data_IF_628646299151
#
_entry.id   IF_628646299151
#
_cell.length_a   1.000
_cell.length_b   1.000
_cell.length_c   1.000
_cell.angle_alpha   90.00
_cell.angle_beta   90.00
_cell.angle_gamma   90.00
#
_symmetry.space_group_name_H-M   'P 1'
#
loop_
_entity.id
_entity.type
_entity.pdbx_description
1 polymer ?
#
# COMPACT_ATOMS: atom_id res chain seq x y z
N UNK A 1 15.81 17.86 15.18
CA UNK A 1 15.68 16.52 15.60
C UNK A 1 14.79 15.68 14.62
N UNK A 2 15.71 14.57 13.87
CA UNK A 2 14.51 13.52 12.89
C UNK A 2 13.34 13.36 13.72
N UNK A 3 12.97 13.58 13.72
CA UNK A 3 11.18 12.47 14.24
C UNK A 3 11.03 11.72 13.15
N UNK A 4 11.35 10.59 14.09
CA UNK A 4 10.85 9.52 13.46
C UNK A 4 9.57 8.92 13.15
N UNK A 5 8.92 8.65 12.30
CA UNK A 5 7.72 8.77 12.13
C UNK A 5 7.05 7.65 12.69
N UNK A 6 6.40 7.52 13.46
CA UNK A 6 5.51 6.91 14.64
C UNK A 6 3.47 6.64 13.62
N UNK A 7 4.26 5.38 13.58
CA UNK A 7 2.75 4.24 13.07
C UNK A 7 1.82 4.21 14.13
N UNK A 8 0.39 3.82 14.08
CA UNK A 8 -0.52 3.82 15.15
C UNK A 8 -0.08 2.13 15.48
N UNK A 9 0.28 2.06 16.64
CA UNK A 9 0.25 1.23 17.15
C UNK A 9 -0.88 -0.09 17.43
N UNK A 10 -1.15 -1.07 16.63
CA UNK A 10 -2.13 -1.65 16.81
C UNK A 10 -1.23 -2.97 17.64
N UNK A 11 -2.26 -3.53 18.77
CA UNK A 11 -2.11 -4.73 19.29
C UNK A 11 -1.96 -6.13 18.57
N UNK A 12 -0.97 -6.82 18.65
CA UNK A 12 -1.01 -8.47 17.98
C UNK A 12 -2.31 -8.73 18.01
N UNK A 13 -2.86 -8.66 16.74
CA UNK A 13 -4.38 -9.74 16.25
C UNK A 13 -5.25 -8.72 16.10
N UNK A 14 -5.35 -7.29 16.29
CA UNK A 14 -5.73 -6.59 15.84
C UNK A 14 -5.83 -5.72 14.52
N UNK A 15 -7.32 -5.55 14.36
CA UNK A 15 -7.49 -4.85 12.61
C UNK A 15 -6.55 -3.34 12.75
N UNK A 16 -6.08 -3.13 11.43
CA UNK A 16 -5.59 -1.67 11.43
C UNK A 16 -7.02 -0.96 10.93
N UNK A 17 -6.54 0.43 10.42
CA UNK A 17 -7.08 1.51 10.22
C UNK A 17 -8.85 0.90 9.01
N UNK A 18 -7.35 0.64 8.03
CA UNK A 18 -8.21 -0.11 6.20
C UNK A 18 -8.91 -1.16 6.71
N UNK A 19 -8.70 -1.86 8.17
CA UNK A 19 -9.33 -2.83 8.09
C UNK A 19 -10.29 -2.73 9.12
N UNK A 20 -10.77 -1.77 9.73
CA UNK A 20 -11.73 -1.36 11.01
C UNK A 20 -13.03 -0.72 10.10
N UNK A 21 -14.12 -1.89 10.01
CA UNK A 21 -15.37 -0.75 9.27
C UNK A 21 -15.48 -0.35 10.51
N UNK A 22 -17.00 0.83 9.68
CA UNK A 22 -17.41 1.94 10.47
C UNK A 22 -16.77 2.99 10.67
N UNK A 23 -15.81 3.51 10.22
CA UNK A 23 -14.70 4.58 10.56
C UNK A 23 -14.60 5.20 9.18
N UNK A 24 -14.65 6.31 9.01
CA UNK A 24 -14.19 6.92 7.40
C UNK A 24 -12.80 7.78 8.18
N UNK A 25 -11.70 7.67 6.81
CA UNK A 25 -10.65 7.73 7.30
C UNK A 25 -9.99 8.94 5.88
N UNK A 26 -9.21 10.20 6.44
CA UNK A 26 -8.82 10.66 4.99
C UNK A 26 -8.16 10.08 4.14
N UNK A 27 -7.82 10.14 2.97
CA UNK A 27 -7.29 9.73 2.00
C UNK A 27 -5.79 10.90 1.48
N UNK A 28 -4.77 10.73 2.28
CA UNK A 28 -3.63 11.05 1.78
C UNK A 28 -2.18 10.74 0.74
N UNK A 29 -2.42 11.75 -0.18
CA UNK A 29 -0.92 10.92 -1.20
C UNK A 29 0.00 11.75 -1.06
N UNK A 30 1.30 10.64 -0.59
CA UNK A 30 2.65 11.37 -0.58
C UNK A 30 3.25 12.28 -1.58
N UNK A 31 3.80 13.48 -1.07
CA UNK A 31 3.99 14.07 -2.14
C UNK A 31 5.31 14.96 -1.13
N UNK A 32 6.33 14.71 -1.33
CA UNK A 32 7.45 15.49 -0.07
C UNK A 32 9.04 15.18 -1.51
N UNK A 33 10.12 14.97 -0.59
CA UNK A 33 11.53 14.80 -0.39
C UNK A 33 11.79 13.79 -1.43
N UNK A 34 11.19 12.59 -1.28
CA UNK A 34 11.75 11.09 -1.53
C UNK A 34 10.82 10.87 -2.88
N UNK A 35 10.02 11.88 -3.17
CA UNK A 35 8.87 11.64 -4.63
C UNK A 35 7.71 12.23 -4.32
N UNK A 36 6.70 11.83 -5.48
CA UNK A 36 5.31 12.64 -5.25
C UNK A 36 4.51 11.47 -5.59
N UNK A 37 3.73 10.35 -5.44
CA UNK A 37 3.56 9.36 -5.07
C UNK A 37 2.05 9.81 -6.75
N UNK A 38 1.23 10.65 -6.86
CA UNK A 38 0.25 11.75 -8.24
C UNK A 38 0.68 11.35 -9.43
N UNK A 39 2.11 11.95 -9.29
CA UNK A 39 3.19 12.06 -10.49
C UNK A 39 3.86 10.74 -11.11
N UNK A 40 4.58 10.13 -10.18
CA UNK A 40 4.58 8.87 -10.09
C UNK A 40 3.64 7.82 -10.88
N UNK A 41 2.46 7.98 -9.87
CA UNK A 41 1.33 6.76 -10.61
C UNK A 41 0.89 7.64 -11.83
N UNK A 42 0.46 8.82 -12.14
CA UNK A 42 0.57 9.36 -14.01
C UNK A 42 1.36 8.70 -14.47
N UNK A 43 2.94 8.87 -14.11
CA UNK A 43 4.05 8.40 -15.32
C UNK A 43 4.19 6.72 -15.17
N UNK A 44 3.42 6.54 -14.38
CA UNK A 44 3.25 4.53 -14.63
C UNK A 44 2.08 4.46 -15.97
N UNK A 45 0.79 4.86 -15.50
CA UNK A 45 -0.50 5.25 -16.35
C UNK A 45 0.04 5.27 -17.76
N UNK A 46 1.09 6.38 -17.69
CA UNK A 46 1.45 6.74 -19.26
C UNK A 46 2.10 5.46 -20.11
N UNK A 47 2.67 4.37 -19.52
CA UNK A 47 2.81 3.87 -20.64
C UNK A 47 2.30 2.77 -20.76
N UNK A 48 0.90 2.46 -20.25
CA UNK A 48 -0.32 1.22 -20.23
C UNK A 48 -1.11 1.69 -21.74
N UNK A 49 -1.67 0.74 -22.08
CA UNK A 49 -2.77 0.73 -23.02
C UNK A 49 -3.82 1.30 -22.69
N UNK A 50 -4.67 1.92 -23.63
CA UNK A 50 -6.06 2.31 -22.53
C UNK A 50 -6.64 1.87 -21.69
N UNK A 51 -7.06 0.24 -22.59
CA UNK A 51 -7.92 -0.65 -21.39
C UNK A 51 -7.66 -0.70 -20.52
N UNK A 52 -5.74 -0.95 -20.03
CA UNK A 52 -5.37 -1.40 -18.50
C UNK A 52 -4.96 -0.08 -17.88
N UNK A 53 -4.90 1.09 -18.81
CA UNK A 53 -5.14 2.72 -17.69
C UNK A 53 -6.28 2.56 -17.52
N UNK A 54 -7.37 2.67 -17.62
CA UNK A 54 -8.80 2.66 -17.33
C UNK A 54 -9.40 1.61 -16.36
N UNK A 55 -8.80 0.21 -16.36
CA UNK A 55 -9.09 -0.81 -15.24
C UNK A 55 -8.18 -0.15 -13.95
N UNK A 56 -6.48 0.22 -14.46
CA UNK A 56 -5.97 0.36 -13.10
C UNK A 56 -6.03 1.52 -12.53
N UNK A 57 -6.52 2.34 -13.14
CA UNK A 57 -7.48 3.61 -12.27
C UNK A 57 -8.55 3.24 -11.34
N UNK A 58 -9.37 2.45 -12.06
CA UNK A 58 -10.22 2.15 -11.48
C UNK A 58 -10.35 1.30 -10.04
N UNK A 59 -9.24 -0.01 -10.38
CA UNK A 59 -8.53 -0.04 -9.08
C UNK A 59 -8.25 0.17 -7.86
N UNK A 60 -7.10 1.55 -7.98
CA UNK A 60 -6.61 2.15 -7.07
C UNK A 60 -7.95 2.94 -6.65
N UNK A 61 -8.46 3.42 -7.11
CA UNK A 61 -9.17 4.60 -6.69
C UNK A 61 -10.65 3.31 -5.76
N UNK A 62 -10.85 2.52 -6.13
CA UNK A 62 -11.74 1.71 -5.42
C UNK A 62 -10.80 1.34 -3.93
N UNK A 63 -9.40 0.59 -4.05
CA UNK A 63 -8.75 0.48 -2.92
C UNK A 63 -8.42 1.67 -2.11
N UNK A 64 -8.38 2.49 -2.76
CA UNK A 64 -8.16 3.78 -1.48
C UNK A 64 -9.66 4.07 -0.71
N UNK A 65 -10.87 4.27 -1.94
CA UNK A 65 -12.20 4.16 -1.12
C UNK A 65 -11.81 2.91 0.21
N UNK A 66 -12.02 1.44 -0.09
CA UNK A 66 -12.13 0.65 0.66
C UNK A 66 -11.19 1.09 1.84
N UNK A 67 -9.83 0.91 1.39
CA UNK A 67 -8.94 1.64 2.56
C UNK A 67 -9.60 2.38 3.99
N UNK A 68 -9.93 3.79 3.10
CA UNK A 68 -10.18 4.60 3.97
C UNK A 68 -12.05 4.77 5.10
N UNK A 69 -13.01 3.71 4.06
CA UNK A 69 -13.95 3.06 4.80
C UNK A 69 -13.62 1.82 5.86
N UNK A 70 -12.42 1.58 5.80
CA UNK A 70 -12.29 -0.17 6.92
C UNK A 70 -12.64 -0.84 6.01
N UNK A 71 -12.63 -1.49 4.77
CA UNK A 71 -12.87 -2.40 4.54
C UNK A 71 -12.10 -2.89 3.40
N UNK A 72 -11.44 -3.06 3.87
CA UNK A 72 -9.92 -4.08 3.35
C UNK A 72 -10.10 -4.99 3.90
N UNK A 73 -9.44 -6.62 3.24
CA UNK A 73 -9.36 -7.55 4.18
C UNK A 73 -8.20 -7.95 4.46
N UNK A 74 -7.83 -7.85 6.26
CA UNK A 74 -6.27 -8.33 6.39
C UNK A 74 -6.04 -9.80 6.08
N UNK A 75 -4.77 -9.93 5.75
CA UNK A 75 -4.47 -11.03 5.14
C UNK A 75 -4.01 -12.21 6.46
N UNK A 76 -5.08 -13.05 6.54
CA UNK A 76 -4.73 -14.43 7.25
C UNK A 76 -4.32 -15.56 6.68
N UNK A 77 -3.76 -16.42 7.56
CA UNK A 77 -3.16 -17.56 7.21
C UNK A 77 -3.73 -18.93 7.48
N UNK A 78 -4.60 -20.23 7.56
CA UNK A 78 -4.79 -21.10 7.35
C UNK A 78 -3.55 -21.88 8.37
N UNK A 79 -4.04 -23.23 9.25
CA UNK A 79 -3.17 -24.33 9.58
C UNK A 79 -2.53 -24.69 8.68
N UNK A 80 -3.02 -24.87 7.35
CA UNK A 80 -2.29 -25.47 6.21
C UNK A 80 -1.04 -24.38 5.25
N UNK A 81 -1.14 -23.73 6.08
CA UNK A 81 0.09 -22.29 5.76
C UNK A 81 -0.91 -21.19 4.38
N UNK A 82 -2.04 -21.74 3.68
CA UNK A 82 -3.09 -20.74 2.92
C UNK A 82 -3.19 -19.90 3.38
N UNK A 83 -3.38 -18.67 2.36
CA UNK A 83 -3.12 -17.13 2.41
C UNK A 83 -4.87 -16.41 1.68
N UNK A 84 -5.24 -15.76 2.82
CA UNK A 84 -6.44 -15.03 2.48
C UNK A 84 -6.22 -13.80 2.57
N UNK A 85 -7.12 -13.01 2.29
CA UNK A 85 -7.04 -11.89 2.33
C UNK A 85 -6.29 -10.69 1.55
N UNK A 86 -6.27 -9.52 1.35
CA UNK A 86 -5.42 -8.58 0.30
C UNK A 86 -4.70 -7.96 1.00
N UNK A 87 -4.38 -7.29 2.40
CA UNK A 87 -3.61 -6.38 2.88
C UNK A 87 -2.85 -6.66 4.02
N UNK A 88 -1.45 -6.29 4.21
CA UNK A 88 -0.96 -7.16 5.40
C UNK A 88 0.33 -6.03 5.54
N UNK A 89 0.34 -6.03 6.93
CA UNK A 89 1.15 -5.36 7.74
C UNK A 89 2.66 -5.80 7.38
N UNK A 90 3.58 -5.00 7.56
CA UNK A 90 5.18 -6.23 6.66
C UNK A 90 5.91 -5.99 7.87
N UNK A 91 6.34 -7.01 8.07
CA UNK A 91 7.32 -6.89 9.27
C UNK A 91 8.61 -6.22 9.08
N UNK A 92 9.23 -6.41 8.12
CA UNK A 92 10.53 -5.40 7.28
C UNK A 92 10.01 -3.56 7.40
N UNK A 93 10.62 -3.09 7.84
CA UNK A 93 10.39 -1.71 8.40
C UNK A 93 9.70 -1.49 9.75
N UNK A 94 9.98 -3.02 10.54
CA UNK A 94 9.19 -2.30 11.52
C UNK A 94 7.78 -2.18 12.40
N UNK A 95 7.26 -2.78 10.93
CA UNK A 95 5.64 -3.01 11.20
C UNK A 95 4.90 -1.55 10.72
N UNK A 96 6.17 -0.62 10.03
CA UNK A 96 5.22 0.74 9.52
C UNK A 96 4.34 0.95 8.40
N UNK A 97 4.74 -0.14 7.79
CA UNK A 97 3.94 -0.15 6.23
C UNK A 97 3.38 -1.57 6.11
N UNK A 98 1.84 -0.96 5.29
CA UNK A 98 0.86 -2.57 5.12
C UNK A 98 1.30 -1.87 3.00
N UNK A 99 0.89 -3.13 2.84
CA UNK A 99 1.15 -3.45 1.72
C UNK A 99 -0.41 -3.95 1.29
N UNK A 100 -1.06 -3.66 0.39
CA UNK A 100 -1.99 -4.05 -0.65
C UNK A 100 -1.64 -4.92 -2.15
N UNK A 101 -1.85 -6.10 -1.87
CA UNK A 101 -1.92 -6.98 -3.73
C UNK A 101 -3.12 -6.91 -4.45
N UNK A 102 -2.64 -5.72 -5.18
CA UNK A 102 -3.71 -5.42 -6.20
C UNK A 102 -4.26 -6.24 -7.21
N UNK A 103 -3.24 -7.68 -7.27
CA UNK A 103 -4.00 -8.76 -8.46
C UNK A 103 -5.34 -9.49 -7.44
N UNK A 104 -5.03 -9.52 -6.41
CA UNK A 104 -5.94 -10.29 -5.53
C UNK A 104 -7.45 -9.67 -5.38
N UNK A 105 -7.06 -8.37 -5.87
CA UNK A 105 -8.58 -7.51 -6.10
C UNK A 105 -8.74 -7.95 -8.06
N UNK A 106 -8.64 -8.29 -8.56
CA UNK A 106 -8.55 -8.19 -10.06
C UNK A 106 -8.56 -9.09 -10.11
N UNK A 107 -9.25 -10.00 -11.31
CA UNK A 107 -9.81 -10.69 -11.96
C UNK A 107 -10.04 -10.65 -13.52
N UNK A 108 -8.90 -11.92 -14.26
CA UNK A 108 -7.98 -12.68 -13.68
C UNK A 108 -6.99 -11.27 -13.55
N UNK A 109 -5.94 -11.82 -12.34
CA UNK A 109 -4.56 -11.05 -12.29
C UNK A 109 -3.82 -10.75 -13.08
N UNK A 110 -3.53 -11.67 -13.82
CA UNK A 110 -2.66 -11.49 -14.65
C UNK A 110 -2.77 -10.48 -16.27
N UNK A 111 -4.33 -10.46 -16.71
CA UNK A 111 -4.85 -9.40 -17.43
C UNK A 111 -4.47 -7.97 -16.99
N UNK A 112 -3.68 -7.69 -15.67
CA UNK A 112 -3.63 -6.61 -15.15
C UNK A 112 -2.05 -6.09 -15.60
N UNK A 113 -1.61 -6.93 -14.98
CA UNK A 113 0.31 -6.83 -15.45
C UNK A 113 0.59 -8.29 -15.50
N UNK A 114 1.11 -8.15 -17.21
CA UNK A 114 1.81 -9.53 -17.19
C UNK A 114 2.91 -9.64 -16.83
N UNK A 115 3.32 -10.91 -15.93
CA UNK A 115 4.72 -11.55 -15.89
C UNK A 115 5.25 -10.45 -14.07
N UNK A 116 3.87 -9.67 -13.43
CA UNK A 116 4.26 -8.77 -12.61
C UNK A 116 3.17 -8.69 -11.87
N UNK A 117 3.67 -8.20 -10.14
CA UNK A 117 2.62 -7.97 -9.53
C UNK A 117 2.51 -6.62 -8.99
N UNK A 118 1.15 -5.92 -8.43
CA UNK A 118 1.55 -4.89 -8.30
C UNK A 118 1.22 -4.68 -7.08
N UNK A 119 1.57 -3.89 -6.34
CA UNK A 119 1.83 -3.51 -4.54
C UNK A 119 1.43 -1.64 -4.11
N UNK A 120 0.48 -1.79 -3.76
CA UNK A 120 0.40 -0.48 -2.95
C UNK A 120 0.64 -0.70 -2.04
N UNK A 121 1.94 0.22 -1.74
CA UNK A 121 2.20 0.76 0.25
C UNK A 121 1.49 2.02 0.48
N UNK A 122 1.40 1.69 1.60
CA UNK A 122 0.82 2.70 2.64
C UNK A 122 0.91 2.68 4.18
N UNK A 123 0.67 3.17 4.95
CA UNK A 123 0.72 4.09 6.03
C UNK A 123 -0.38 4.44 6.84
N UNK A 124 -0.22 3.81 8.07
CA UNK A 124 -1.22 4.72 9.05
C UNK A 124 -0.75 5.20 10.31
N UNK A 125 -0.52 6.54 10.30
CA UNK A 125 0.26 7.27 11.01
C UNK A 125 -0.62 7.12 12.39
N UNK A 126 0.04 7.41 13.64
CA UNK A 126 -0.31 7.77 14.89
C UNK A 126 -1.22 9.39 15.11
N UNK A 127 -1.67 9.37 13.76
CA UNK A 127 -2.43 10.89 13.37
C UNK A 127 -4.16 10.45 13.55
N UNK A 128 -4.93 10.87 13.41
CA UNK A 128 -6.25 11.07 13.66
C UNK A 128 -6.89 10.86 12.11
N UNK A 129 -7.40 9.66 11.88
CA UNK A 129 -8.10 10.27 10.62
C UNK A 129 -7.41 10.07 9.28
N UNK A 130 -6.31 9.37 9.69
CA UNK A 130 -5.50 9.81 8.03
C UNK A 130 -4.94 8.17 7.44
N UNK A 131 -5.18 8.01 6.02
CA UNK A 131 -4.24 6.59 5.75
C UNK A 131 -3.35 7.61 4.48
N UNK A 132 -2.19 7.55 4.59
CA UNK A 132 -1.00 7.25 3.98
C UNK A 132 -0.81 6.99 2.96
N UNK A 133 -1.01 7.28 1.94
CA UNK A 133 -0.80 6.23 0.45
C UNK A 133 0.88 6.56 -0.19
N UNK A 134 2.12 6.09 -0.35
CA UNK A 134 3.31 5.81 -0.79
C UNK A 134 3.80 5.69 -1.62
N UNK A 135 3.66 4.64 -2.53
CA UNK A 135 3.85 3.99 -3.45
C UNK A 135 3.48 3.15 -3.95
N UNK A 136 3.26 3.04 -5.50
CA UNK A 136 2.61 2.04 -6.21
C UNK A 136 3.93 1.60 -6.69
N UNK A 137 4.41 0.48 -6.71
CA UNK A 137 5.35 -0.63 -7.86
C UNK A 137 4.55 -1.62 -8.05
N UNK A 138 5.37 -2.07 -9.18
CA UNK A 138 5.40 -3.66 -10.12
C UNK A 138 6.34 -4.60 -9.28
N UNK A 139 6.22 -5.57 -8.88
CA UNK A 139 7.10 -6.39 -7.86
C UNK A 139 7.27 -7.69 -9.46
N UNK A 140 8.20 -7.76 -9.68
CA UNK A 140 8.39 -9.19 -10.60
C UNK A 140 8.23 -10.56 -10.01
N UNK A 141 7.73 -11.65 -10.74
CA UNK A 141 7.45 -13.03 -10.04
C UNK A 141 8.39 -13.85 -10.10
N UNK A 142 9.22 -13.71 -10.81
CA UNK A 142 10.71 -14.11 -10.78
C UNK A 142 11.45 -14.36 -9.28
N UNK A 143 12.51 -15.16 -9.37
CA UNK A 143 13.38 -15.40 -7.92
C UNK A 143 13.69 -13.56 -7.50
N UNK A 144 13.77 -12.71 -8.04
CA UNK A 144 14.11 -11.49 -7.99
C UNK A 144 13.11 -10.50 -7.05
N UNK A 145 11.69 -11.11 -7.05
CA UNK A 145 10.73 -10.07 -6.72
C UNK A 145 11.21 -10.31 -4.71
N UNK A 146 11.94 -10.85 -4.27
CA UNK A 146 12.10 -10.60 -2.54
C UNK A 146 12.58 -9.10 -2.61
N UNK A 147 13.72 -8.89 -3.40
CA UNK A 147 15.19 -7.91 -3.28
C UNK A 147 14.50 -6.85 -3.92
N UNK A 148 13.46 -6.88 -4.42
CA UNK A 148 12.95 -5.74 -5.60
C UNK A 148 11.82 -5.30 -4.24
N UNK A 149 11.09 -6.40 -3.72
CA UNK A 149 10.15 -5.70 -2.25
C UNK A 149 10.95 -5.39 -1.39
N UNK A 150 12.43 -5.41 -0.80
CA UNK A 150 12.70 -5.62 0.17
C UNK A 150 12.98 -3.44 -0.02
N UNK A 151 13.52 -3.28 -0.93
CA UNK A 151 13.79 -1.98 -1.52
C UNK A 151 12.37 -1.19 -1.73
N UNK A 152 11.21 -1.62 -2.16
CA UNK A 152 10.18 -0.78 -2.07
C UNK A 152 9.93 -0.56 -1.07
N UNK A 153 9.82 -1.30 0.34
CA UNK A 153 9.42 -1.24 1.53
C UNK A 153 10.25 -0.32 2.23
N UNK A 154 11.59 -0.21 1.75
CA UNK A 154 12.41 0.45 2.11
C UNK A 154 12.25 1.98 2.03
N UNK A 155 12.14 2.27 0.77
CA UNK A 155 11.60 3.83 0.39
C UNK A 155 10.37 4.17 0.57
N UNK A 156 9.02 2.84 1.07
CA UNK A 156 8.17 3.48 1.77
C UNK A 156 8.41 3.93 2.68
N UNK A 157 9.38 3.39 3.88
CA UNK A 157 9.59 4.30 5.32
C UNK A 157 10.09 5.21 5.25
N UNK A 158 10.93 5.69 4.26
CA UNK A 158 11.82 7.01 3.71
C UNK A 158 10.31 7.74 3.59
N UNK A 159 9.86 7.67 2.80
CA UNK A 159 8.26 8.51 2.83
C UNK A 159 7.67 9.07 3.52
N UNK A 160 7.24 7.58 4.45
CA UNK A 160 6.63 8.16 6.09
C UNK A 160 6.91 8.86 6.85
N UNK A 161 8.48 8.42 7.01
CA UNK A 161 9.26 9.29 7.77
C UNK A 161 9.62 10.82 7.64
N UNK A 162 10.11 11.24 5.71
CA UNK A 162 9.72 12.53 5.36
C UNK A 162 8.07 12.94 5.80
N UNK A 163 7.41 12.05 5.36
CA UNK A 163 5.78 13.31 5.59
C UNK A 163 5.83 13.70 7.26
N UNK A 164 6.09 12.70 8.08
CA UNK A 164 5.97 12.51 9.07
C UNK A 164 6.90 13.97 9.61
N UNK A 165 8.12 13.66 9.34
CA UNK A 165 8.73 15.59 9.89
C UNK A 165 8.80 16.67 9.07
N UNK A 166 7.40 16.65 7.70
CA UNK A 166 7.12 17.70 7.71
C UNK A 166 5.84 17.98 7.85
N UNK A 167 5.09 17.38 8.59
CA UNK A 167 3.98 17.04 9.16
C UNK A 167 4.00 18.00 10.83
N UNK A 168 5.24 17.89 11.49
CA UNK A 168 5.35 18.07 12.63
C UNK A 168 6.39 18.86 13.26
#
# INVERSE_FOLDING_TARGET
MNSEFKPLKWPPGRACKSTTNGHCYKAVLYKGQCGNFPTEFHRFLSKLTKTRKSALCGLIASTIRDATLGQLDPVTRDGYGDRTGEVEQLARGGHKILEVRLEERFNPPEELLPEKRLRLYFAEPDYPEIILFLLLEPKPVSGEGKIVQDAHIDEAVNRANDWWASSH
#
